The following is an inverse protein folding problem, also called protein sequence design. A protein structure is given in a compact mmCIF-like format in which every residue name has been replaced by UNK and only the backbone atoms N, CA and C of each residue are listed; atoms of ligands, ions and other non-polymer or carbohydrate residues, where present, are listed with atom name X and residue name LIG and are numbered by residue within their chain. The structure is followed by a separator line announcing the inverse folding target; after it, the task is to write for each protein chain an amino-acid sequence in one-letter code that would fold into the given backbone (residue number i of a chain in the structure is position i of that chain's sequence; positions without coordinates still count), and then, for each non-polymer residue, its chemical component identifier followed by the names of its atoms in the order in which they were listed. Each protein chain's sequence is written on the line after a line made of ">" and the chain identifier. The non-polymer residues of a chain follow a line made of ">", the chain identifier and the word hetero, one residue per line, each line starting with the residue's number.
data_IF_028148554546
#
_entry.id   IF_028148554546
#
_cell.length_a   1.000
_cell.length_b   1.000
_cell.length_c   1.000
_cell.angle_alpha   90.00
_cell.angle_beta   90.00
_cell.angle_gamma   90.00
#
_symmetry.space_group_name_H-M   'P 1'
#
loop_
_entity.id
_entity.type
_entity.pdbx_description
1 polymer ?
#
# COMPACT_ATOMS: atom_id res chain seq x y z
N UNK A 1 -5.42 19.00 -12.18
CA UNK A 1 -5.10 17.78 -11.37
C UNK A 1 -4.09 17.14 -12.25
N UNK A 2 -3.29 16.88 -11.47
CA UNK A 2 -1.88 16.58 -11.67
C UNK A 2 -2.16 15.33 -12.36
N UNK A 3 -1.57 15.47 -13.98
CA UNK A 3 -1.94 14.19 -14.46
C UNK A 3 -0.82 13.49 -14.58
N UNK A 4 -0.52 12.49 -13.79
CA UNK A 4 0.94 12.00 -14.23
C UNK A 4 1.26 11.50 -15.27
N UNK A 5 2.95 11.82 -15.50
CA UNK A 5 3.93 11.58 -16.86
C UNK A 5 3.95 10.14 -17.18
N UNK A 6 4.02 9.84 -18.79
CA UNK A 6 4.46 8.64 -19.59
C UNK A 6 5.39 7.84 -18.62
N UNK A 7 6.67 8.53 -18.15
CA UNK A 7 7.33 8.33 -17.21
C UNK A 7 7.55 7.82 -16.19
N UNK A 8 6.99 8.84 -15.22
CA UNK A 8 6.42 8.52 -13.54
C UNK A 8 5.44 7.10 -13.85
N UNK A 9 4.71 7.30 -14.94
CA UNK A 9 3.40 6.19 -15.21
C UNK A 9 3.89 4.47 -15.31
N UNK A 10 5.03 4.96 -16.24
CA UNK A 10 5.86 3.83 -16.57
C UNK A 10 6.37 3.36 -15.03
N UNK A 11 7.46 4.16 -14.54
CA UNK A 11 8.26 3.45 -12.88
C UNK A 11 7.30 3.39 -11.85
N UNK A 12 6.19 4.01 -11.74
CA UNK A 12 4.81 3.22 -10.54
C UNK A 12 4.06 1.90 -11.26
N UNK A 13 4.50 1.43 -12.47
CA UNK A 13 4.04 0.06 -12.56
C UNK A 13 5.09 -0.77 -12.56
N UNK A 14 5.89 -0.54 -12.33
CA UNK A 14 7.45 -0.94 -12.51
C UNK A 14 7.41 -1.44 -10.54
N UNK A 15 7.30 -0.33 -9.80
CA UNK A 15 7.61 -0.75 -8.27
C UNK A 15 6.13 -0.82 -7.83
N UNK A 16 5.13 -0.69 -8.14
CA UNK A 16 3.87 -1.20 -7.16
C UNK A 16 4.09 -2.88 -6.93
N UNK A 17 4.54 -3.77 -7.81
CA UNK A 17 4.29 -5.39 -7.18
C UNK A 17 5.81 -5.55 -6.10
N UNK A 18 6.44 -4.93 -6.27
CA UNK A 18 7.77 -4.78 -4.85
C UNK A 18 7.18 -4.20 -3.93
N UNK A 19 5.98 -2.84 -3.91
CA UNK A 19 5.94 -2.22 -2.52
C UNK A 19 4.46 -3.21 -2.04
N UNK A 20 3.79 -3.75 -2.96
CA UNK A 20 2.54 -4.88 -2.47
C UNK A 20 3.19 -6.15 -1.64
N UNK A 21 4.21 -6.60 -2.51
CA UNK A 21 5.04 -7.54 -2.22
C UNK A 21 5.39 -7.21 -0.63
N UNK A 22 6.70 -6.06 -0.48
CA UNK A 22 7.32 -5.92 0.91
C UNK A 22 5.93 -5.59 2.20
N UNK A 23 4.87 -4.83 1.81
CA UNK A 23 3.32 -4.80 2.33
C UNK A 23 2.89 -6.07 2.85
N UNK A 24 2.73 -7.16 2.17
CA UNK A 24 1.98 -8.51 2.29
C UNK A 24 2.95 -8.90 3.02
N UNK A 25 4.18 -8.94 2.56
CA UNK A 25 4.97 -9.94 3.79
C UNK A 25 5.43 -9.28 5.24
N UNK A 26 4.66 -7.91 5.72
CA UNK A 26 4.64 -7.48 6.60
C UNK A 26 3.33 -7.99 7.45
N UNK A 27 2.06 -8.04 6.66
CA UNK A 27 0.99 -8.92 6.99
C UNK A 27 0.93 -10.32 7.25
N UNK A 28 1.74 -11.31 6.90
CA UNK A 28 2.20 -12.20 6.74
C UNK A 28 2.67 -12.57 8.59
N UNK A 29 3.99 -11.57 8.31
CA UNK A 29 4.99 -11.54 10.05
C UNK A 29 3.51 -11.04 10.77
N UNK A 30 2.82 -10.26 10.81
CA UNK A 30 1.62 -9.88 11.87
C UNK A 30 0.84 -11.28 12.21
N UNK A 31 0.52 -12.34 10.73
CA UNK A 31 -0.36 -13.48 10.97
C UNK A 31 0.05 -14.35 11.68
N UNK A 32 1.26 -14.58 11.66
CA UNK A 32 2.45 -15.75 12.45
C UNK A 32 2.35 -15.21 14.04
N UNK A 33 2.40 -14.18 14.25
CA UNK A 33 2.65 -13.42 15.49
C UNK A 33 1.56 -13.52 16.25
N UNK A 34 -0.24 -13.34 15.34
CA UNK A 34 -1.28 -13.20 15.67
C UNK A 34 -1.88 -14.85 16.28
N UNK A 35 -1.03 -15.35 15.13
CA UNK A 35 -1.75 -17.20 15.48
C UNK A 35 -0.52 -17.83 16.80
N UNK A 36 0.48 -17.34 17.09
CA UNK A 36 1.49 -17.59 17.76
C UNK A 36 1.69 -17.01 19.46
N UNK A 37 0.37 -16.08 19.61
CA UNK A 37 0.16 -15.83 20.55
C UNK A 37 -0.55 -16.78 21.88
N UNK A 38 -0.22 -17.00 23.11
CA UNK A 38 -0.96 -17.73 23.74
C UNK A 38 -2.97 -17.48 23.42
N UNK A 39 -3.55 -18.59 23.90
CA UNK A 39 -4.85 -18.48 23.76
C UNK A 39 -5.49 -19.74 23.10
N UNK A 40 -6.85 -19.37 22.88
CA UNK A 40 -7.93 -20.63 22.54
C UNK A 40 -7.29 -20.59 20.89
N UNK A 41 -7.67 -21.69 19.96
CA UNK A 41 -7.58 -22.11 19.03
C UNK A 41 -8.98 -21.27 18.19
N UNK A 42 -9.78 -21.19 18.30
CA UNK A 42 -11.11 -20.51 18.02
C UNK A 42 -10.92 -19.06 18.10
N UNK A 43 -10.24 -18.70 19.26
CA UNK A 43 -9.97 -17.07 19.22
C UNK A 43 -9.27 -16.87 18.20
N UNK A 44 -7.83 -17.30 18.02
CA UNK A 44 -7.28 -17.25 17.07
C UNK A 44 -7.45 -17.28 15.38
N UNK A 45 -8.23 -18.20 15.38
CA UNK A 45 -8.62 -18.60 14.21
C UNK A 45 -10.05 -17.32 13.38
N UNK A 46 -10.74 -16.95 14.27
CA UNK A 46 -11.76 -16.28 14.18
C UNK A 46 -11.16 -14.53 14.17
N UNK A 47 -10.17 -14.37 14.94
CA UNK A 47 -9.60 -12.76 14.83
C UNK A 47 -8.53 -13.03 13.69
N UNK A 48 -7.91 -13.84 13.33
CA UNK A 48 -7.06 -14.56 11.76
C UNK A 48 -8.11 -13.73 10.59
N UNK A 49 -9.42 -14.41 10.51
CA UNK A 49 -10.64 -14.45 9.51
C UNK A 49 -10.85 -13.08 9.28
N UNK A 50 -11.24 -12.13 10.62
CA UNK A 50 -11.52 -10.69 10.49
C UNK A 50 -10.45 -9.85 10.17
N UNK A 51 -9.22 -10.30 10.57
CA UNK A 51 -7.86 -9.53 10.02
C UNK A 51 -7.84 -9.16 8.47
N UNK A 52 -7.51 -10.70 8.18
CA UNK A 52 -7.76 -11.07 6.31
C UNK A 52 -8.69 -10.60 5.56
N UNK A 53 -10.16 -10.57 6.17
CA UNK A 53 -10.79 -9.76 5.57
C UNK A 53 -10.81 -8.23 5.41
N UNK A 54 -10.27 -7.59 6.56
CA UNK A 54 -9.92 -6.18 6.26
C UNK A 54 -8.88 -5.91 5.66
N UNK A 55 -7.92 -6.46 6.01
CA UNK A 55 -6.53 -6.65 4.85
C UNK A 55 -6.46 -6.89 3.44
N UNK A 56 -7.45 -7.43 2.92
CA UNK A 56 -7.62 -7.28 1.80
C UNK A 56 -8.45 -6.70 1.08
N UNK A 57 -9.16 -5.29 1.41
CA UNK A 57 -9.57 -4.55 1.16
C UNK A 57 -8.75 -2.94 1.12
N UNK A 58 -7.69 -3.22 1.62
CA UNK A 58 -6.60 -2.32 1.60
C UNK A 58 -5.49 -2.33 -0.04
N UNK A 59 -6.13 -1.13 -0.18
CA UNK A 59 -4.87 -1.04 -1.78
C UNK A 59 -3.75 -1.29 -1.97
N UNK A 60 -2.78 -1.50 -0.73
CA UNK A 60 -1.85 -2.53 -0.82
C UNK A 60 -1.57 -4.30 -1.12
N UNK A 61 -2.99 -4.44 -1.13
CA UNK A 61 -3.00 -5.69 -1.21
C UNK A 61 -3.78 -5.94 -2.91
N UNK A 62 -5.02 -5.45 -2.99
CA UNK A 62 -5.78 -5.25 -4.16
C UNK A 62 -6.09 -3.91 -4.27
N UNK A 63 -5.79 -3.45 -5.17
CA UNK A 63 -5.52 -2.25 -6.30
C UNK A 63 -6.22 -2.34 -7.76
N UNK A 64 -7.39 -1.68 -8.30
CA UNK A 64 -7.71 -1.12 -9.38
C UNK A 64 -6.75 -0.21 -9.67
N UNK A 65 -5.72 -1.27 -11.09
CA UNK A 65 -4.13 0.14 -11.34
C UNK A 65 -5.09 0.95 -13.12
N UNK A 66 -5.15 2.36 -12.66
CA UNK A 66 -5.31 3.11 -13.52
C UNK A 66 -4.82 4.07 -13.45
N UNK A 67 -4.33 5.01 -14.80
CA UNK A 67 -3.09 6.21 -14.90
C UNK A 67 -3.80 7.55 -14.34
N UNK A 68 -5.09 7.62 -14.59
CA UNK A 68 -5.99 8.91 -13.93
C UNK A 68 -5.84 8.65 -12.26
N UNK A 69 -5.73 7.58 -11.19
CA UNK A 69 -5.96 7.34 -9.92
C UNK A 69 -4.60 7.24 -9.72
N UNK A 70 -3.26 6.87 -10.17
CA UNK A 70 -2.08 6.48 -9.80
C UNK A 70 -1.46 7.49 -8.87
N UNK A 71 -1.47 9.06 -9.04
CA UNK A 71 -1.46 9.85 -7.76
C UNK A 71 -2.00 9.75 -6.73
N UNK A 72 -3.15 9.07 -6.47
CA UNK A 72 -4.10 9.26 -5.64
C UNK A 72 -3.92 7.71 -4.69
N UNK A 73 -3.26 6.88 -6.00
CA UNK A 73 -2.88 5.39 -5.03
C UNK A 73 -1.88 5.83 -4.36
N UNK A 74 -0.92 6.26 -4.95
CA UNK A 74 0.14 6.59 -4.41
C UNK A 74 0.24 7.35 -2.98
N UNK A 75 -0.16 8.57 -3.16
CA UNK A 75 -0.79 9.24 -1.88
C UNK A 75 -1.66 8.34 -1.11
N UNK A 76 -2.41 7.50 -1.28
CA UNK A 76 -2.88 6.36 -0.43
C UNK A 76 -2.18 5.59 0.15
N UNK A 77 -1.19 4.89 -0.35
CA UNK A 77 -0.05 3.89 -0.09
C UNK A 77 0.86 4.58 0.79
N UNK A 78 1.17 5.61 0.61
CA UNK A 78 2.15 6.61 2.18
C UNK A 78 0.95 6.94 3.29
N UNK A 79 -0.01 7.52 2.96
CA UNK A 79 -1.04 7.62 4.03
C UNK A 79 -1.08 6.49 4.57
N UNK A 80 -1.25 5.51 4.13
CA UNK A 80 -1.71 4.17 5.12
C UNK A 80 -0.46 3.30 5.01
N UNK A 81 1.14 3.51 5.43
CA UNK A 81 2.39 3.36 5.51
C UNK A 81 2.72 2.27 5.03
N UNK A 82 1.93 1.91 3.62
CA UNK A 82 2.38 1.04 2.88
C UNK A 82 3.96 0.95 2.01
N UNK A 83 4.01 2.05 1.99
CA UNK A 83 5.50 2.94 1.35
C UNK A 83 5.79 4.16 2.28
N UNK A 84 6.55 4.76 2.29
CA UNK A 84 7.51 6.13 2.54
C UNK A 84 7.24 7.15 0.98
N UNK A 85 7.91 8.07 1.89
CA UNK A 85 8.26 9.55 1.11
C UNK A 85 9.35 8.80 0.11
N UNK A 86 10.24 8.45 0.88
CA UNK A 86 11.56 8.06 0.10
C UNK A 86 11.45 6.95 -0.70
N UNK A 87 10.47 6.30 -0.77
CA UNK A 87 10.53 5.37 -1.60
C UNK A 87 9.92 5.60 -3.22
N UNK A 88 9.81 7.36 -3.33
CA UNK A 88 9.41 7.60 -4.18
C UNK A 88 10.57 8.55 -5.01
N UNK A 89 11.79 7.71 -4.66
CA UNK A 89 12.96 8.10 -5.75
C UNK A 89 12.65 7.88 -6.90
N UNK A 90 13.38 8.35 -8.09
CA UNK A 90 13.49 8.47 -9.11
C UNK A 90 11.84 9.09 -10.01
N UNK A 91 10.81 9.55 -9.18
CA UNK A 91 9.75 9.78 -9.83
C UNK A 91 9.62 11.98 -10.21
N UNK A 92 9.08 12.22 -10.64
CA UNK A 92 9.23 13.32 -10.94
C UNK A 92 8.87 14.95 -9.91
N UNK A 93 9.64 15.55 -9.51
CA UNK A 93 9.26 16.11 -8.38
C UNK A 93 7.67 17.03 -8.65
N UNK A 94 7.10 17.17 -9.75
CA UNK A 94 5.45 17.30 -10.11
C UNK A 94 4.91 16.61 -9.35
N UNK A 95 5.28 15.48 -9.26
CA UNK A 95 4.71 13.63 -9.09
C UNK A 95 4.38 14.49 -7.07
N UNK A 96 5.79 14.17 -6.71
CA UNK A 96 6.03 14.24 -5.58
C UNK A 96 5.32 15.38 -4.89
N UNK A 97 5.49 16.31 -5.41
CA UNK A 97 4.48 17.34 -4.50
C UNK A 97 3.44 17.65 -4.67
N UNK A 98 2.92 16.77 -5.84
CA UNK A 98 1.34 16.58 -5.78
C UNK A 98 0.52 15.58 -5.02
N UNK A 99 1.59 14.61 -4.45
CA UNK A 99 1.42 13.49 -3.57
C UNK A 99 1.54 14.33 -1.84
N UNK A 100 2.24 15.62 -1.77
CA UNK A 100 2.70 16.18 -0.44
C UNK A 100 1.34 16.90 -0.63
N UNK A 101 0.78 17.79 -1.46
CA UNK A 101 -0.45 18.66 -1.52
C UNK A 101 -1.68 17.45 -1.18
N UNK A 102 -1.72 16.03 -1.42
CA UNK A 102 -2.86 15.11 -1.37
C UNK A 102 -2.61 14.96 0.19
N UNK A 103 -1.37 14.29 0.65
CA UNK A 103 -1.33 14.46 2.21
C UNK A 103 -1.70 14.99 3.83
N UNK A 104 -1.60 17.03 2.09
CA UNK A 104 -1.82 17.74 3.75
C UNK A 104 -2.84 18.58 3.47
N UNK A 105 -3.76 17.71 3.28
CA UNK A 105 -5.54 18.06 3.13
C UNK A 105 -6.02 16.76 4.15
#
# INVERSE_FOLDING_TARGET
>A
MVEISKKDWKLYRERLPEWQEHFMERLVKEYIELLSAPGNASDHFWELEERIRKDKKNPGVLLNVTKSNAIWDIAAFIGRGIITMDELDGFSPDLIEGVKLILSR
#
